data_IF_875002077184
#
_entry.id   IF_875002077184
#
_cell.length_a   1.000
_cell.length_b   1.000
_cell.length_c   1.000
_cell.angle_alpha   90.00
_cell.angle_beta   90.00
_cell.angle_gamma   90.00
#
_symmetry.space_group_name_H-M   'P 1'
#
loop_
_entity.id
_entity.type
_entity.pdbx_description
1 polymer ?
#
# COMPACT_ATOMS: atom_id res chain seq x y z
N UNK A 1 51.53 46.62 -2.61
CA UNK A 1 50.34 46.07 -1.21
C UNK A 1 49.99 45.50 -1.68
N UNK A 2 49.62 43.95 -1.15
CA UNK A 2 48.38 42.85 -1.68
C UNK A 2 47.71 42.72 -0.89
N UNK A 3 46.51 42.22 -0.95
CA UNK A 3 45.58 41.60 -0.05
C UNK A 3 44.31 42.72 0.41
N UNK A 4 43.31 42.36 -0.11
CA UNK A 4 42.55 41.43 0.54
C UNK A 4 41.85 40.54 -0.55
N UNK A 5 41.69 39.32 -0.83
CA UNK A 5 40.53 38.77 -1.69
C UNK A 5 39.62 38.28 -0.59
N UNK A 6 38.60 38.67 -1.29
CA UNK A 6 36.80 38.09 -0.62
C UNK A 6 36.75 36.95 -0.60
N UNK A 7 37.68 35.77 0.03
CA UNK A 7 37.10 35.38 0.42
C UNK A 7 35.90 34.97 0.65
N UNK A 8 34.56 34.93 0.00
CA UNK A 8 33.61 34.47 0.74
C UNK A 8 33.81 33.13 1.15
N UNK A 9 33.66 32.85 2.88
CA UNK A 9 33.69 31.49 3.68
C UNK A 9 32.29 30.83 3.07
N UNK A 10 32.89 30.22 2.18
CA UNK A 10 31.32 28.75 1.77
C UNK A 10 31.23 28.49 3.31
N UNK A 11 29.51 28.65 3.11
CA UNK A 11 28.79 28.23 4.53
C UNK A 11 29.38 26.17 4.50
N UNK A 12 30.38 25.74 4.54
CA UNK A 12 30.89 24.48 4.24
C UNK A 12 30.03 22.77 5.18
N UNK A 13 29.50 23.48 5.71
CA UNK A 13 28.65 22.73 6.90
C UNK A 13 27.33 21.99 5.93
N UNK A 14 26.68 22.34 5.59
CA UNK A 14 25.58 22.34 4.75
C UNK A 14 25.84 21.60 2.86
N UNK A 15 27.01 22.01 2.65
CA UNK A 15 27.60 21.71 1.30
C UNK A 15 28.08 19.95 1.46
N UNK A 16 28.96 19.69 2.43
CA UNK A 16 29.27 18.71 2.78
C UNK A 16 28.34 17.51 3.02
N UNK A 17 27.36 17.44 3.84
CA UNK A 17 26.25 16.52 4.19
C UNK A 17 25.37 16.63 3.08
N UNK A 18 25.33 17.33 2.50
CA UNK A 18 24.21 17.10 1.02
C UNK A 18 25.17 16.26 0.55
N UNK A 19 26.51 16.32 0.05
CA UNK A 19 27.31 15.90 -0.72
C UNK A 19 27.18 13.89 -0.50
N UNK A 20 27.52 13.92 0.78
CA UNK A 20 27.46 13.06 1.60
C UNK A 20 26.40 11.89 1.17
N UNK A 21 24.65 12.66 1.21
CA UNK A 21 23.85 12.09 0.79
C UNK A 21 23.52 11.79 -0.80
N UNK A 22 24.56 12.38 -1.36
CA UNK A 22 24.10 12.47 -2.39
C UNK A 22 23.67 10.64 -3.14
N UNK A 23 24.99 9.80 -2.75
CA UNK A 23 24.36 8.44 -3.11
C UNK A 23 22.69 8.17 -2.69
N UNK A 24 22.41 8.30 -1.54
CA UNK A 24 20.54 8.10 -1.23
C UNK A 24 19.76 8.97 -1.80
N UNK A 25 20.10 10.25 -2.40
CA UNK A 25 19.46 10.99 -3.15
C UNK A 25 19.31 9.88 -4.34
N UNK A 26 20.17 9.80 -5.18
CA UNK A 26 19.89 9.14 -6.21
C UNK A 26 19.44 7.90 -6.34
N UNK A 27 19.61 7.11 -5.35
CA UNK A 27 19.07 5.79 -5.50
C UNK A 27 17.49 6.08 -4.88
N UNK A 28 17.34 6.66 -3.72
CA UNK A 28 15.51 6.96 -3.33
C UNK A 28 15.10 7.78 -4.62
N UNK A 29 15.48 8.72 -5.29
CA UNK A 29 14.82 9.14 -6.34
C UNK A 29 15.18 8.04 -7.57
N UNK A 30 15.49 7.26 -7.84
CA UNK A 30 15.36 6.08 -8.72
C UNK A 30 14.32 4.95 -8.29
N UNK A 31 14.33 4.84 -6.78
CA UNK A 31 13.23 4.17 -6.31
C UNK A 31 11.59 4.37 -6.62
N UNK A 32 11.15 5.92 -6.81
CA UNK A 32 10.41 6.91 -6.59
C UNK A 32 10.14 6.81 -8.52
N UNK A 33 11.26 7.12 -9.38
CA UNK A 33 11.44 7.45 -10.86
C UNK A 33 10.87 5.96 -11.25
N UNK A 34 11.50 4.98 -10.80
CA UNK A 34 11.01 3.52 -11.68
C UNK A 34 9.35 2.84 -11.13
N UNK A 35 8.88 3.54 -10.89
CA UNK A 35 7.59 3.15 -10.27
C UNK A 35 6.80 3.26 -11.64
N UNK A 36 6.84 4.83 -11.92
CA UNK A 36 6.34 5.30 -13.20
C UNK A 36 6.98 4.35 -14.33
N UNK A 37 8.45 3.87 -14.21
CA UNK A 37 9.35 3.47 -15.75
C UNK A 37 8.52 2.09 -15.48
N UNK A 38 8.41 1.41 -14.74
CA UNK A 38 7.77 0.06 -14.74
C UNK A 38 6.35 0.03 -15.12
N UNK A 39 5.44 0.95 -14.50
CA UNK A 39 4.36 1.10 -14.45
C UNK A 39 3.47 1.84 -16.16
N UNK A 40 4.06 2.35 -16.35
CA UNK A 40 3.82 2.85 -17.93
C UNK A 40 5.10 3.08 -19.23
N UNK A 41 6.27 2.56 -18.99
CA UNK A 41 6.98 2.30 -19.94
C UNK A 41 7.12 0.80 -20.04
N UNK A 42 7.27 0.23 -19.13
CA UNK A 42 8.36 -1.33 -19.61
C UNK A 42 6.82 -2.18 -19.46
N UNK A 43 5.79 -1.87 -18.74
CA UNK A 43 4.47 -2.74 -18.90
C UNK A 43 3.31 -1.60 -18.55
N UNK A 44 2.11 -2.00 -19.47
CA UNK A 44 0.96 -1.20 -19.16
C UNK A 44 0.20 -1.93 -17.85
N UNK A 45 0.85 -1.19 -16.89
CA UNK A 45 -0.38 -1.69 -15.34
C UNK A 45 -1.06 -0.58 -15.09
N UNK A 46 -1.22 0.68 -15.66
CA UNK A 46 -2.27 1.48 -15.26
C UNK A 46 -3.91 1.59 -15.82
N UNK A 47 -4.14 0.50 -16.97
CA UNK A 47 -4.81 0.16 -17.34
C UNK A 47 -5.60 -0.85 -17.04
N UNK A 48 -7.15 -0.52 -16.55
CA UNK A 48 -7.81 -1.67 -15.49
C UNK A 48 -8.17 -2.73 -16.18
N UNK A 49 -8.11 -2.57 -17.98
CA UNK A 49 -8.41 -3.89 -18.82
C UNK A 49 -6.91 -4.82 -18.46
N UNK A 50 -5.99 -4.55 -18.31
CA UNK A 50 -4.50 -5.46 -17.97
C UNK A 50 -4.56 -6.28 -16.88
N UNK A 51 -3.78 -7.70 -17.56
CA UNK A 51 -3.53 -8.39 -15.99
C UNK A 51 -2.42 -7.99 -15.14
N UNK A 52 -2.76 -7.79 -13.80
CA UNK A 52 -1.95 -6.85 -12.91
C UNK A 52 -2.37 -5.17 -12.85
N UNK A 53 -2.92 -4.70 -12.83
CA UNK A 53 -3.42 -3.37 -12.61
C UNK A 53 -3.11 -3.31 -11.86
N UNK A 54 -2.81 -1.69 -11.40
CA UNK A 54 -2.37 -1.40 -9.84
C UNK A 54 -3.22 -1.07 -8.86
N UNK A 55 -4.33 -0.84 -9.68
CA UNK A 55 -5.09 -0.60 -8.71
C UNK A 55 -6.00 -1.80 -8.25
N UNK A 56 -5.49 -2.90 -8.42
CA UNK A 56 -6.39 -4.00 -8.01
C UNK A 56 -5.28 -4.62 -6.61
N UNK A 57 -3.88 -3.88 -6.93
CA UNK A 57 -2.42 -4.17 -5.63
C UNK A 57 -2.95 -2.69 -4.73
N UNK A 58 -3.60 -1.77 -5.07
CA UNK A 58 -3.90 -0.81 -4.25
C UNK A 58 -5.27 -1.25 -3.19
N UNK A 59 -6.18 -2.02 -3.51
CA UNK A 59 -7.25 -2.94 -3.10
C UNK A 59 -6.37 -3.62 -1.55
N UNK A 60 -5.24 -4.23 -1.93
CA UNK A 60 -4.77 -4.98 -0.98
C UNK A 60 -4.10 -3.73 0.06
N UNK A 61 -4.35 -2.71 0.02
CA UNK A 61 -3.67 -1.96 1.42
C UNK A 61 -5.40 -1.76 1.99
N UNK A 62 -5.78 -1.85 2.20
CA UNK A 62 -7.64 -1.43 2.38
C UNK A 62 -7.69 -2.60 4.02
N UNK A 63 -7.27 -3.59 4.15
CA UNK A 63 -8.07 -4.34 5.19
C UNK A 63 -7.08 -4.06 6.81
N UNK A 64 -6.03 -3.38 6.94
CA UNK A 64 -5.17 -3.03 7.70
C UNK A 64 -4.32 -2.28 7.58
N UNK A 65 -4.95 -1.20 6.64
CA UNK A 65 -4.25 0.08 6.71
C UNK A 65 -4.60 0.98 7.96
N UNK A 66 -3.79 1.61 8.64
CA UNK A 66 -3.89 2.77 9.49
C UNK A 66 -4.17 4.11 9.31
N UNK A 67 -5.35 4.79 9.86
CA UNK A 67 -6.28 5.61 9.69
C UNK A 67 -6.13 6.22 8.22
N UNK A 68 -6.28 5.25 7.57
CA UNK A 68 -6.87 6.03 5.79
C UNK A 68 -7.62 5.10 5.06
N UNK A 69 -7.91 3.95 5.60
CA UNK A 69 -9.16 2.84 5.47
C UNK A 69 -9.96 3.35 4.58
N UNK A 70 -10.83 5.07 4.92
CA UNK A 70 -11.92 5.21 4.17
C UNK A 70 -11.68 6.03 2.83
N UNK A 71 -10.43 6.94 2.87
CA UNK A 71 -10.11 6.72 1.78
C UNK A 71 -9.90 5.63 0.73
N UNK A 72 -9.06 4.84 1.44
CA UNK A 72 -8.85 3.42 0.38
C UNK A 72 -10.09 2.76 0.18
N UNK A 73 -11.01 2.81 1.00
CA UNK A 73 -12.43 2.44 0.35
C UNK A 73 -13.25 2.51 -0.47
N UNK A 74 -13.01 4.17 -0.48
CA UNK A 74 -13.95 4.88 -1.27
C UNK A 74 -13.10 5.25 -2.24
N UNK A 75 -11.99 4.80 -2.33
CA UNK A 75 -11.54 4.79 -4.18
C UNK A 75 -11.62 3.92 -4.59
N UNK A 76 -11.59 2.45 -3.67
CA UNK A 76 -11.97 0.96 -4.70
C UNK A 76 -12.82 0.91 -4.55
N UNK A 77 -14.26 1.36 -3.65
CA UNK A 77 -15.66 1.39 -4.72
C UNK A 77 -15.73 2.52 -5.62
N UNK A 78 -14.84 3.13 -6.45
CA UNK A 78 -15.06 3.93 -7.46
C UNK A 78 -13.90 3.57 -8.79
N UNK A 79 -13.55 2.74 -9.48
CA UNK A 79 -13.07 2.05 -10.27
C UNK A 79 -12.42 3.49 -10.94
N UNK A 80 -13.14 4.31 -11.88
CA UNK A 80 -13.25 5.31 -12.83
C UNK A 80 -11.82 6.07 -11.63
N UNK A 81 -12.59 6.72 -10.63
CA UNK A 81 -11.69 7.57 -9.43
C UNK A 81 -10.26 6.99 -9.25
N UNK A 82 -10.53 5.54 -8.75
CA UNK A 82 -9.13 4.83 -8.61
C UNK A 82 -8.41 4.41 -10.04
N UNK A 83 -8.79 4.41 -10.86
CA UNK A 83 -7.68 4.45 -12.46
C UNK A 83 -6.78 5.93 -12.52
N UNK A 84 -7.72 6.86 -12.02
CA UNK A 84 -6.53 8.80 -12.59
C UNK A 84 -5.84 8.68 -11.18
N UNK A 85 -6.33 8.24 -9.84
CA UNK A 85 -5.65 8.37 -8.58
C UNK A 85 -4.73 7.52 -9.10
N UNK A 86 -4.39 6.70 -9.78
CA UNK A 86 -3.16 5.30 -9.86
C UNK A 86 -2.27 6.18 -11.01
N UNK A 87 -2.85 6.57 -11.95
CA UNK A 87 -2.20 7.82 -12.83
C UNK A 87 -1.94 8.89 -12.11
N UNK A 88 -2.46 9.41 -11.48
CA UNK A 88 -1.84 10.67 -10.87
C UNK A 88 -0.79 10.56 -9.58
N UNK A 89 -1.14 9.43 -8.95
CA UNK A 89 0.28 9.03 -7.82
C UNK A 89 1.02 8.58 -8.27
N UNK A 90 1.12 7.55 -10.19
CA UNK A 90 1.96 7.39 -10.42
C UNK A 90 2.85 8.91 -11.59
N UNK A 91 2.70 9.45 -12.04
CA UNK A 91 3.17 11.20 -12.13
C UNK A 91 4.04 11.48 -11.34
N UNK A 92 3.49 11.70 -9.45
CA UNK A 92 3.87 12.51 -8.89
C UNK A 92 5.31 11.92 -8.41
N UNK A 93 4.95 10.19 -8.49
CA UNK A 93 6.62 9.52 -8.17
C UNK A 93 7.14 9.54 -9.49
N UNK A 94 7.01 9.87 -10.89
CA UNK A 94 7.66 9.85 -11.89
C UNK A 94 8.56 11.67 -11.49
N UNK A 95 7.65 12.71 -11.00
CA UNK A 95 7.93 14.24 -11.08
C UNK A 95 8.92 13.52 -9.75
N UNK A 96 8.53 13.42 -8.51
CA UNK A 96 9.30 13.33 -7.46
C UNK A 96 11.01 12.73 -7.64
N UNK A 97 10.62 11.58 -7.96
CA UNK A 97 11.94 11.00 -8.26
C UNK A 97 12.99 11.52 -8.94
N UNK A 98 12.90 11.80 -10.39
CA UNK A 98 13.67 12.54 -11.07
C UNK A 98 13.84 13.72 -10.86
N UNK A 99 13.25 14.57 -10.12
CA UNK A 99 13.59 15.89 -9.77
C UNK A 99 14.70 15.40 -8.21
N UNK A 100 14.50 14.50 -7.07
CA UNK A 100 15.54 14.35 -6.57
C UNK A 100 16.38 13.88 -7.28
N UNK A 101 17.13 12.91 -8.41
CA UNK A 101 18.06 12.45 -8.81
C UNK A 101 18.61 13.82 -9.33
N UNK A 102 17.91 14.77 -10.03
CA UNK A 102 18.36 16.12 -10.71
C UNK A 102 18.81 16.97 -9.79
N UNK A 103 18.37 17.07 -8.78
CA UNK A 103 18.28 18.01 -7.38
C UNK A 103 17.43 19.02 -7.98
N UNK A 104 16.55 19.06 -8.35
CA UNK A 104 15.77 20.31 -8.50
C UNK A 104 14.70 20.32 -7.56
N UNK A 105 14.45 21.53 -6.87
CA UNK A 105 13.74 21.64 -5.67
C UNK A 105 13.57 20.93 -4.64
N UNK A 106 15.26 20.75 -4.27
CA UNK A 106 15.27 18.84 -3.25
C UNK A 106 15.06 19.05 -2.06
N UNK A 107 14.61 20.16 -1.45
CA UNK A 107 13.81 19.95 -0.14
C UNK A 107 12.29 19.87 -0.42
N UNK A 108 11.67 20.18 -1.62
CA UNK A 108 10.59 20.28 -1.70
C UNK A 108 10.19 19.00 -1.91
N UNK A 109 10.97 18.37 -2.93
CA UNK A 109 10.59 16.82 -3.76
C UNK A 109 11.31 16.09 -1.91
N UNK A 110 12.03 16.68 -1.23
CA UNK A 110 12.72 15.65 -0.18
C UNK A 110 11.23 15.43 1.19
N UNK A 111 10.63 16.67 1.04
CA UNK A 111 8.98 16.65 1.53
C UNK A 111 8.04 15.64 0.88
N UNK A 112 7.79 15.98 -0.15
CA UNK A 112 6.73 15.11 -1.38
C UNK A 112 7.25 13.83 -0.80
N UNK A 113 8.59 13.08 -1.07
CA UNK A 113 8.87 11.81 -0.86
C UNK A 113 8.93 10.76 0.89
N UNK A 114 9.32 12.09 1.47
CA UNK A 114 8.39 12.03 2.87
C UNK A 114 7.00 11.73 2.96
N UNK A 115 5.92 12.14 2.48
CA UNK A 115 5.08 12.28 2.63
C UNK A 115 4.28 11.18 2.05
N UNK A 116 4.63 10.79 0.33
CA UNK A 116 4.70 9.87 -0.87
C UNK A 116 5.23 8.32 0.56
N UNK A 117 6.05 8.17 1.11
CA UNK A 117 6.29 6.86 2.03
C UNK A 117 5.61 7.05 3.18
N UNK A 118 5.16 7.98 4.06
CA UNK A 118 4.26 8.00 5.16
C UNK A 118 2.93 7.43 4.72
N UNK A 119 2.68 7.77 3.53
CA UNK A 119 1.46 7.06 2.63
C UNK A 119 1.23 5.74 2.33
N UNK A 120 2.06 5.31 2.02
CA UNK A 120 2.59 3.74 1.94
C UNK A 120 2.43 3.20 3.44
N UNK A 121 2.98 3.85 4.37
CA UNK A 121 3.71 3.51 5.38
C UNK A 121 2.06 2.64 6.48
N UNK A 122 1.67 4.20 6.05
CA UNK A 122 -0.20 4.27 6.47
C UNK A 122 -1.01 2.75 6.04
N UNK A 123 -1.03 3.05 4.63
CA UNK A 123 -1.69 1.87 3.95
C UNK A 123 -1.38 0.53 3.89
N UNK A 124 0.14 0.44 3.67
CA UNK A 124 0.73 -0.73 3.51
C UNK A 124 1.75 -1.73 4.02
N UNK A 125 1.84 -0.78 5.50
CA UNK A 125 3.31 -1.36 6.23
C UNK A 125 3.14 -2.71 7.12
N UNK A 126 1.67 -2.87 6.96
CA UNK A 126 1.31 -4.14 7.69
C UNK A 126 1.74 -5.22 6.41
N UNK A 127 1.93 -5.33 5.28
CA UNK A 127 2.53 -6.14 4.32
C UNK A 127 3.85 -6.54 4.54
N UNK A 128 3.79 -7.66 4.15
CA UNK A 128 5.20 -8.13 4.12
C UNK A 128 5.54 -9.99 4.20
N UNK A 129 4.92 -10.52 3.16
CA UNK A 129 5.04 -12.01 3.52
C UNK A 129 6.58 -13.10 3.89
N UNK A 130 7.69 -12.62 3.74
CA UNK A 130 8.46 -13.04 4.24
C UNK A 130 9.36 -12.14 4.39
N UNK A 131 9.86 -10.78 4.12
CA UNK A 131 10.15 -9.21 4.86
C UNK A 131 9.52 -8.21 4.93
N UNK A 132 9.68 -7.41 6.13
CA UNK A 132 8.65 -6.18 6.25
C UNK A 132 9.13 -5.16 4.89
N UNK A 133 8.94 -5.48 3.67
CA UNK A 133 9.29 -4.60 2.88
C UNK A 133 8.40 -3.43 2.53
N UNK A 134 7.10 -3.26 2.87
CA UNK A 134 6.30 -2.00 2.74
C UNK A 134 6.55 -1.18 3.94
N UNK A 135 6.79 -1.63 5.05
CA UNK A 135 7.23 -0.83 6.06
C UNK A 135 8.69 -0.10 6.11
N UNK A 136 9.72 -1.01 5.43
CA UNK A 136 11.00 -0.59 5.48
C UNK A 136 11.01 0.20 4.46
N UNK A 137 10.02 0.07 3.33
CA UNK A 137 9.74 1.41 2.25
C UNK A 137 9.35 2.25 2.80
N UNK A 138 8.43 2.58 3.66
CA UNK A 138 8.35 3.42 4.71
C UNK A 138 8.95 4.14 5.51
N UNK A 139 9.44 3.61 5.74
CA UNK A 139 10.44 3.98 7.30
C UNK A 139 11.73 4.63 6.49
N UNK A 140 12.43 3.93 5.52
CA UNK A 140 13.62 4.29 5.01
C UNK A 140 13.37 5.55 4.50
N UNK A 141 11.74 5.78 3.67
CA UNK A 141 11.33 7.22 2.47
C UNK A 141 11.53 7.96 3.34
N UNK A 142 10.65 8.00 4.96
CA UNK A 142 10.54 9.11 5.98
C UNK A 142 11.82 9.58 6.15
N UNK A 143 12.62 8.87 6.63
CA UNK A 143 13.76 9.16 6.83
C UNK A 143 14.98 9.90 5.70
N UNK A 144 14.84 9.34 4.60
CA UNK A 144 15.61 9.90 3.94
C UNK A 144 15.06 11.48 3.29
N UNK A 145 13.73 11.32 2.76
CA UNK A 145 12.98 12.40 2.47
C UNK A 145 13.17 13.79 4.00
N UNK A 146 13.45 13.28 4.69
CA UNK A 146 13.65 14.36 6.03
C UNK A 146 15.03 14.85 5.87
N UNK A 147 15.87 14.16 5.45
CA UNK A 147 17.64 13.95 5.61
C UNK A 147 17.24 14.94 4.90
N UNK A 148 16.99 14.65 3.41
CA UNK A 148 16.51 16.38 1.88
C UNK A 148 16.32 17.10 2.28
N UNK A 149 15.12 16.97 3.05
CA UNK A 149 14.47 18.20 3.38
C UNK A 149 15.13 19.62 4.40
N UNK A 150 16.22 18.77 5.22
CA UNK A 150 17.71 19.53 6.04
C UNK A 150 18.69 20.01 4.85
N UNK A 151 19.37 18.59 4.63
CA UNK A 151 20.44 18.95 3.71
C UNK A 151 20.43 19.52 2.65
N UNK A 152 19.34 19.48 1.90
CA UNK A 152 19.20 19.79 0.17
C UNK A 152 20.09 18.90 -0.41
N UNK A 153 20.56 19.92 -1.62
CA UNK A 153 20.79 18.86 -2.82
C UNK A 153 22.63 19.17 -3.02
N UNK A 154 23.00 19.74 -2.33
CA UNK A 154 24.50 20.55 -2.37
C UNK A 154 24.80 20.65 -3.78
N UNK A 155 26.16 20.46 -4.00
CA UNK A 155 27.02 20.90 -5.22
C UNK A 155 26.18 20.44 -6.18
N UNK A 156 26.03 19.07 -6.50
CA UNK A 156 25.96 18.36 -7.59
C UNK A 156 24.60 18.16 -7.87
N UNK A 157 23.97 19.87 -7.67
CA UNK A 157 22.04 19.75 -8.02
C UNK A 157 22.29 20.50 -8.72
N UNK A 158 21.05 20.59 -9.87
CA UNK A 158 20.35 21.78 -10.61
C UNK A 158 20.32 22.87 -9.57
N UNK A 159 19.67 22.53 -8.53
CA UNK A 159 19.50 24.17 -7.52
C UNK A 159 20.51 24.87 -7.72
N UNK A 160 21.66 23.85 -7.04
CA UNK A 160 23.34 24.84 -7.17
C UNK A 160 23.83 25.49 -8.34
N UNK A 161 23.70 24.48 -9.58
CA UNK A 161 24.17 24.97 -10.47
C UNK A 161 23.46 26.21 -11.20
N UNK A 162 21.96 26.26 -10.81
CA UNK A 162 21.49 27.72 -11.37
C UNK A 162 21.46 28.92 -10.15
N UNK A 163 21.94 28.22 -9.17
CA UNK A 163 22.58 29.06 -8.38
C UNK A 163 23.86 29.81 -8.92
N UNK A 164 24.55 29.36 -9.11
CA UNK A 164 26.09 29.62 -9.76
C UNK A 164 25.77 30.56 -10.87
N UNK A 165 25.00 30.00 -11.83
CA UNK A 165 24.64 30.68 -12.82
C UNK A 165 23.56 32.40 -12.66
N UNK A 166 23.53 32.79 -10.89
CA UNK A 166 23.06 33.68 -10.65
C UNK A 166 21.63 34.44 -11.68
N UNK A 167 21.16 33.34 -11.92
CA UNK A 167 19.75 33.80 -12.06
C UNK A 167 18.90 34.45 -11.03
N UNK A 168 18.09 35.55 -11.40
CA UNK A 168 17.46 36.58 -10.46
C UNK A 168 16.30 35.88 -9.65
N UNK A 169 15.83 34.85 -9.99
CA UNK A 169 14.90 34.00 -9.07
C UNK A 169 15.52 32.80 -8.00
N UNK A 170 16.88 32.54 -8.29
CA UNK A 170 17.62 31.55 -7.53
C UNK A 170 18.15 32.55 -6.12
N UNK A 171 17.76 33.91 -6.86
CA UNK A 171 17.73 34.81 -5.38
C UNK A 171 17.23 35.03 -3.76
N UNK A 172 15.68 34.75 -4.58
CA UNK A 172 14.00 35.32 -4.06
C UNK A 172 14.22 34.18 -2.87
N UNK A 173 14.06 34.26 -1.27
CA UNK A 173 13.89 33.69 0.05
C UNK A 173 13.13 32.17 -0.19
N UNK A 174 12.13 32.13 -1.63
CA UNK A 174 11.37 31.10 -1.61
C UNK A 174 12.23 29.76 -1.96
N UNK A 175 13.33 30.44 -3.03
CA UNK A 175 14.02 29.91 -3.98
C UNK A 175 15.26 28.92 -2.49
N UNK A 176 15.58 29.66 -1.88
CA UNK A 176 16.73 29.24 -0.97
C UNK A 176 15.72 28.16 0.16
N UNK A 177 14.54 28.16 0.61
CA UNK A 177 13.46 27.36 1.13
C UNK A 177 13.00 26.27 0.55
N UNK A 178 12.65 26.24 -1.18
CA UNK A 178 12.03 25.08 -1.50
C UNK A 178 13.20 24.21 -2.25
N UNK A 179 14.58 24.85 -2.50
CA UNK A 179 15.27 24.09 -3.17
C UNK A 179 16.69 24.02 -2.01
N UNK A 180 17.85 24.06 -2.80
CA UNK A 180 19.21 24.17 -2.26
C UNK A 180 19.80 25.04 -1.51
N UNK A 181 19.17 26.11 -1.18
CA UNK A 181 19.59 27.55 -0.43
C UNK A 181 20.12 26.90 0.82
N UNK A 182 21.10 27.80 1.62
CA UNK A 182 21.49 27.92 2.81
C UNK A 182 20.63 27.79 3.95
N UNK A 183 20.31 26.84 4.88
CA UNK A 183 19.42 27.19 5.55
C UNK A 183 19.91 26.97 6.93
N UNK A 184 19.91 27.51 7.91
CA UNK A 184 20.70 27.04 9.51
C UNK A 184 19.42 26.89 10.28
N UNK A 185 19.50 25.14 10.03
CA UNK A 185 18.59 24.61 11.38
C UNK A 185 19.69 24.32 12.87
N UNK A 186 18.51 24.37 13.92
CA UNK A 186 18.92 24.41 15.12
C UNK A 186 19.42 23.11 15.53
N UNK A 187 20.70 22.87 15.74
CA UNK A 187 20.71 21.14 16.27
C UNK A 187 19.45 20.75 16.80
N UNK A 188 18.70 21.12 18.37
CA UNK A 188 17.13 20.48 18.99
C UNK A 188 16.35 20.33 17.88
N UNK A 189 16.10 20.79 16.85
CA UNK A 189 15.64 20.78 15.40
C UNK A 189 15.75 19.16 14.89
N UNK A 190 16.54 19.38 14.43
CA UNK A 190 17.53 17.77 14.30
C UNK A 190 17.37 17.00 15.00
N UNK A 191 17.61 17.07 16.58
CA UNK A 191 17.44 15.95 17.36
C UNK A 191 15.58 15.50 17.80
N UNK A 192 14.76 16.30 17.47
CA UNK A 192 13.55 16.70 17.91
C UNK A 192 13.38 15.09 16.39
N UNK A 193 13.65 15.55 14.87
CA UNK A 193 12.98 15.05 14.35
C UNK A 193 13.53 13.91 14.29
N UNK A 194 14.86 13.87 14.20
CA UNK A 194 15.20 12.25 14.41
C UNK A 194 14.44 11.18 15.31
N UNK A 195 14.22 12.16 16.24
CA UNK A 195 13.56 11.31 17.37
C UNK A 195 12.03 10.92 17.45
N UNK A 196 11.41 11.95 16.22
CA UNK A 196 10.29 11.81 15.30
C UNK A 196 9.78 10.42 14.89
N UNK A 197 10.89 10.81 13.44
CA UNK A 197 11.28 9.53 12.71
C UNK A 197 11.56 7.97 13.48
N UNK A 198 12.19 8.15 14.35
CA UNK A 198 12.67 6.24 15.40
C UNK A 198 11.27 6.70 16.03
N UNK A 199 10.57 7.13 16.21
CA UNK A 199 9.27 6.84 17.20
C UNK A 199 8.40 6.22 16.19
N UNK A 200 8.09 6.89 14.90
CA UNK A 200 7.24 6.54 14.00
C UNK A 200 7.63 5.28 13.32
N UNK A 201 8.77 4.77 13.37
CA UNK A 201 9.54 3.65 13.38
C UNK A 201 9.16 2.35 14.54
N UNK A 202 9.60 2.53 15.12
CA UNK A 202 9.14 1.74 16.71
C UNK A 202 7.56 1.95 16.63
N UNK A 203 6.90 2.80 16.63
CA UNK A 203 5.30 2.59 16.87
C UNK A 203 4.72 2.04 16.10
N UNK A 204 5.18 1.93 14.80
CA UNK A 204 4.49 1.25 13.29
C UNK A 204 5.07 -0.25 13.27
N UNK A 205 6.20 -0.33 13.53
CA UNK A 205 6.72 -1.96 13.61
C UNK A 205 5.78 -2.39 14.69
N UNK A 206 5.84 -1.90 16.31
CA UNK A 206 4.94 -2.52 16.87
C UNK A 206 3.86 -2.75 16.70
N UNK A 207 3.16 -2.17 16.33
CA UNK A 207 1.50 -2.35 15.53
C UNK A 207 1.19 -2.86 14.21
N UNK A 208 2.42 -2.80 13.59
CA UNK A 208 1.76 -3.85 12.81
C UNK A 208 2.63 -5.15 12.31
N UNK A 209 3.47 -5.51 13.40
CA UNK A 209 4.43 -6.61 13.61
C UNK A 209 4.57 -7.09 15.08
N UNK A 210 4.20 -6.37 15.94
CA UNK A 210 4.20 -7.28 17.33
C UNK A 210 5.94 -6.81 17.69
N UNK A 211 7.09 -6.12 16.26
CA UNK A 211 8.37 -6.23 16.14
C UNK A 211 9.61 -5.53 17.80
N UNK A 212 8.38 -4.88 18.80
CA UNK A 212 9.40 -4.22 19.39
C UNK A 212 9.38 -5.29 20.77
N UNK A 213 7.93 -5.49 20.91
CA UNK A 213 7.92 -6.61 22.27
C UNK A 213 6.46 -7.14 22.54
N UNK A 214 6.50 -7.95 22.76
CA UNK A 214 5.46 -9.38 23.07
C UNK A 214 5.71 -10.24 21.72
N UNK A 215 4.37 -11.07 21.54
CA UNK A 215 4.89 -12.32 20.55
C UNK A 215 4.72 -11.31 19.55
N UNK A 216 5.64 -11.66 18.07
CA UNK A 216 5.49 -11.17 16.68
C UNK A 216 4.12 -12.09 16.12
N UNK A 217 3.98 -11.09 14.86
CA UNK A 217 2.55 -11.57 14.48
C UNK A 217 2.79 -10.71 12.83
N UNK A 218 1.89 -11.95 11.82
CA UNK A 218 2.35 -11.06 10.84
C UNK A 218 1.02 -12.03 9.79
N UNK A 219 0.09 -10.31 9.41
CA UNK A 219 -0.86 -10.64 9.03
C UNK A 219 -0.73 -11.27 7.59
N UNK A 220 0.07 -11.05 6.90
CA UNK A 220 0.04 -11.15 5.40
C UNK A 220 0.47 -12.64 4.98
N UNK A 221 0.85 -13.71 6.33
CA UNK A 221 1.19 -14.73 5.91
C UNK A 221 -0.27 -16.20 5.77
N UNK A 222 -1.03 -15.69 6.83
CA UNK A 222 -2.28 -16.95 6.97
C UNK A 222 -3.84 -16.20 6.32
N UNK A 223 -4.21 -16.70 4.87
CA UNK A 223 -5.23 -16.54 4.80
C UNK A 223 -6.37 -16.32 5.76
N UNK A 224 -7.21 -14.84 5.76
CA UNK A 224 -8.08 -14.96 6.97
C UNK A 224 -9.63 -14.27 5.84
N UNK A 225 -10.27 -14.91 5.75
CA UNK A 225 -11.95 -14.66 4.84
C UNK A 225 -13.07 -14.33 6.28
N UNK A 226 -13.63 -13.04 6.05
CA UNK A 226 -14.92 -12.90 7.12
C UNK A 226 -15.73 -13.02 6.17
N UNK A 227 -16.93 -13.66 6.70
CA UNK A 227 -18.13 -13.97 6.01
C UNK A 227 -19.20 -13.32 7.15
N UNK A 228 -20.09 -12.38 6.21
CA UNK A 228 -21.04 -11.47 6.85
C UNK A 228 -22.08 -11.67 5.76
N UNK A 229 -23.38 -11.26 6.42
CA UNK A 229 -24.98 -11.13 5.31
C UNK A 229 -25.50 -12.57 5.37
N UNK A 230 -24.67 -13.39 5.95
CA UNK A 230 -25.04 -15.18 6.12
C UNK A 230 -26.76 -14.95 5.44
N UNK A 231 -27.52 -15.65 5.22
CA UNK A 231 -28.59 -15.74 5.31
C UNK A 231 -29.37 -17.24 4.24
N UNK A 232 -30.23 -17.62 4.50
CA UNK A 232 -30.86 -18.53 3.65
C UNK A 232 -32.06 -18.14 3.02
N UNK A 233 -32.20 -18.49 1.80
CA UNK A 233 -33.08 -17.90 0.74
C UNK A 233 -34.30 -18.62 0.38
N UNK A 234 -35.18 -18.57 -0.36
CA UNK A 234 -36.21 -19.30 -1.62
C UNK A 234 -35.20 -20.20 -2.29
N UNK A 235 -33.96 -19.44 -3.37
CA UNK A 235 -33.41 -19.98 -4.17
C UNK A 235 -31.94 -20.95 -3.76
N UNK A 236 -31.62 -20.97 -2.32
CA UNK A 236 -30.47 -21.40 -1.39
C UNK A 236 -29.81 -20.32 -0.86
N UNK A 237 -28.59 -20.84 -0.41
CA UNK A 237 -27.61 -19.67 0.36
C UNK A 237 -26.95 -18.65 -0.41
N UNK A 238 -27.32 -17.83 0.67
CA UNK A 238 -26.09 -16.50 0.17
C UNK A 238 -25.59 -15.89 0.82
N UNK A 239 -24.03 -15.47 0.84
CA UNK A 239 -23.14 -14.69 1.68
C UNK A 239 -22.53 -13.81 1.45
N UNK A 240 -21.61 -13.07 2.31
CA UNK A 240 -20.82 -11.94 1.41
C UNK A 240 -19.42 -12.69 2.16
N UNK A 241 -18.44 -13.00 1.56
CA UNK A 241 -16.80 -12.88 1.78
C UNK A 241 -16.20 -11.42 1.65
N UNK A 242 -15.37 -11.72 2.57
CA UNK A 242 -14.14 -10.48 2.51
C UNK A 242 -12.51 -11.16 3.11
N UNK A 243 -11.88 -11.01 2.50
CA UNK A 243 -10.63 -11.60 2.40
C UNK A 243 -9.10 -10.54 2.97
N UNK A 244 -9.43 -10.70 4.41
CA UNK A 244 -8.29 -9.57 5.19
C UNK A 244 -6.96 -9.75 5.64
N UNK A 245 -6.69 -11.14 5.64
CA UNK A 245 -5.01 -11.43 5.97
C UNK A 245 -5.06 -12.15 4.56
N UNK A 246 -3.30 -12.74 5.08
CA UNK A 246 -2.39 -13.41 4.01
C UNK A 246 -1.82 -12.76 2.69
N UNK A 247 -1.33 -13.45 2.04
CA UNK A 247 -0.54 -13.67 0.82
C UNK A 247 -1.13 -12.96 -0.19
N UNK A 248 -0.42 -11.33 -0.66
CA UNK A 248 -0.77 -10.49 -1.49
C UNK A 248 -0.70 -10.93 -2.78
N UNK A 249 0.42 -12.22 -3.23
CA UNK A 249 0.69 -12.18 -4.51
C UNK A 249 -0.30 -14.08 -5.20
N UNK A 250 -1.14 -14.30 -3.96
CA UNK A 250 -2.26 -15.17 -4.84
C UNK A 250 -3.84 -15.21 -3.94
N UNK A 251 -4.64 -15.50 -4.47
CA UNK A 251 -5.91 -15.46 -3.57
C UNK A 251 -6.03 -16.90 -2.92
N UNK A 252 -6.81 -16.52 -1.54
CA UNK A 252 -7.00 -17.80 -1.26
C UNK A 252 -8.05 -18.66 -2.25
N UNK A 253 -8.13 -20.07 -1.74
CA UNK A 253 -9.17 -21.03 -2.84
C UNK A 253 -10.01 -21.63 -1.61
N UNK A 254 -10.73 -21.28 -2.11
CA UNK A 254 -12.10 -21.90 -1.61
C UNK A 254 -12.44 -23.00 -2.19
N UNK A 255 -11.93 -24.04 -1.48
CA UNK A 255 -12.49 -25.51 -2.39
C UNK A 255 -13.56 -26.23 -1.79
N UNK A 256 -14.49 -25.77 -0.48
CA UNK A 256 -16.06 -26.24 0.18
C UNK A 256 -16.22 -25.24 0.44
N UNK A 257 -17.90 -24.93 0.23
CA UNK A 257 -18.66 -24.29 1.14
C UNK A 257 -19.56 -25.59 1.65
N UNK A 258 -19.89 -25.44 2.83
CA UNK A 258 -20.80 -26.43 3.51
C UNK A 258 -21.90 -25.91 4.26
N UNK A 259 -23.08 -26.01 4.85
CA UNK A 259 -23.37 -26.22 6.00
C UNK A 259 -23.92 -27.28 6.74
N UNK A 260 -23.65 -26.94 8.10
CA UNK A 260 -23.49 -27.89 9.26
C UNK A 260 -24.63 -27.90 9.90
N UNK A 261 -25.74 -28.37 10.65
CA UNK A 261 -26.38 -28.78 11.64
C UNK A 261 -25.62 -29.31 12.94
N UNK A 262 -25.50 -29.10 13.58
CA UNK A 262 -24.81 -29.54 14.88
C UNK A 262 -23.74 -30.39 14.77
N UNK A 263 -23.04 -29.96 13.50
CA UNK A 263 -21.48 -30.34 12.91
C UNK A 263 -21.65 -31.65 12.12
N UNK A 264 -22.78 -31.39 11.84
CA UNK A 264 -23.20 -32.57 10.86
C UNK A 264 -23.58 -32.22 9.03
N UNK A 265 -22.67 -32.38 8.15
CA UNK A 265 -23.06 -31.69 6.56
C UNK A 265 -24.29 -31.99 6.65
N UNK A 266 -24.49 -31.21 5.85
CA UNK A 266 -26.66 -31.07 5.04
C UNK A 266 -26.34 -30.82 4.10
N UNK A 267 -25.54 -29.81 3.70
CA UNK A 267 -25.29 -29.34 1.97
C UNK A 267 -23.88 -29.05 2.14
N UNK A 268 -23.56 -29.43 1.09
CA UNK A 268 -22.14 -29.05 0.66
C UNK A 268 -21.38 -28.54 -1.01
N UNK A 269 -21.20 -27.67 -1.01
CA UNK A 269 -20.46 -27.38 -2.99
C UNK A 269 -19.05 -27.51 -2.65
N UNK A 270 -18.47 -28.42 -3.61
CA UNK A 270 -17.05 -28.78 -3.43
C UNK A 270 -16.05 -28.08 -4.59
N UNK A 271 -15.31 -28.03 -4.69
CA UNK A 271 -14.05 -26.99 -4.87
C UNK A 271 -14.32 -27.13 -6.64
N UNK A 272 -14.69 -28.49 -7.50
CA UNK A 272 -15.31 -28.26 -9.15
C UNK A 272 -16.50 -27.93 -9.34
N UNK A 273 -17.51 -27.61 -8.37
CA UNK A 273 -18.38 -26.95 -8.24
C UNK A 273 -18.41 -25.69 -8.66
N UNK A 274 -17.28 -25.05 -7.31
CA UNK A 274 -17.14 -23.78 -7.18
C UNK A 274 -16.68 -23.09 -8.27
N UNK A 275 -15.59 -24.00 -9.23
CA UNK A 275 -14.81 -23.43 -10.30
C UNK A 275 -15.40 -23.19 -11.60
N UNK A 276 -17.01 -23.84 -11.26
CA UNK A 276 -17.83 -23.73 -12.27
C UNK A 276 -18.96 -23.08 -11.72
N UNK A 277 -19.06 -22.17 -11.30
CA UNK A 277 -20.33 -21.18 -10.55
C UNK A 277 -20.22 -19.63 -11.78
N UNK A 278 -21.28 -19.73 -12.14
CA UNK A 278 -21.56 -18.74 -12.90
C UNK A 278 -21.50 -16.87 -11.72
N UNK A 279 -21.08 -16.15 -13.19
CA UNK A 279 -20.35 -14.83 -13.02
C UNK A 279 -21.29 -14.21 -12.33
N UNK A 280 -22.97 -14.58 -12.69
CA UNK A 280 -24.24 -13.49 -12.20
C UNK A 280 -24.13 -13.78 -10.40
N UNK A 281 -24.13 -15.21 -10.39
CA UNK A 281 -23.84 -15.42 -8.84
C UNK A 281 -23.40 -15.04 -7.83
N UNK A 282 -21.70 -14.01 -8.47
CA UNK A 282 -20.35 -13.84 -7.85
C UNK A 282 -20.71 -12.02 -8.28
N UNK A 283 -21.37 -11.46 -6.97
CA UNK A 283 -21.67 -9.95 -7.34
C UNK A 283 -20.10 -9.51 -6.50
N UNK A 284 -19.56 -8.85 -6.95
CA UNK A 284 -17.95 -8.13 -6.58
C UNK A 284 -18.34 -6.41 -6.24
N UNK A 285 -17.39 -6.49 -5.54
CA UNK A 285 -17.86 -5.20 -4.77
C UNK A 285 -16.59 -4.35 -5.02
N UNK A 286 -15.64 -4.79 -4.81
CA UNK A 286 -14.03 -4.23 -4.84
C UNK A 286 -13.53 -4.76 -6.16
N UNK A 287 -12.98 -3.78 -6.54
CA UNK A 287 -11.77 -3.81 -8.15
C UNK A 287 -11.21 -5.50 -7.90
N UNK A 288 -10.54 -5.91 -7.01
CA UNK A 288 -10.05 -6.76 -6.80
C UNK A 288 -11.14 -8.28 -6.45
N UNK A 289 -11.51 -8.51 -7.94
CA UNK A 289 -12.46 -9.55 -8.02
C UNK A 289 -12.28 -11.15 -7.21
N UNK A 290 -13.17 -11.38 -6.42
CA UNK A 290 -13.53 -12.93 -6.71
C UNK A 290 -13.89 -13.38 -7.56
N UNK A 291 -13.65 -14.62 -7.86
CA UNK A 291 -13.63 -15.30 -9.37
C UNK A 291 -13.56 -17.13 -9.42
N UNK A 292 -14.15 -17.50 -10.28
CA UNK A 292 -13.78 -19.13 -10.71
C UNK A 292 -12.43 -18.75 -10.85
N UNK A 293 -11.82 -20.45 -10.29
CA UNK A 293 -10.71 -20.03 -10.69
C UNK A 293 -10.83 -22.06 -11.09
N UNK A 294 -9.57 -22.58 -11.30
CA UNK A 294 -9.43 -23.77 -11.31
C UNK A 294 -10.01 -24.97 -10.82
N UNK A 295 -9.81 -25.27 -9.56
CA UNK A 295 -10.00 -25.79 -8.19
C UNK A 295 -10.92 -25.63 -7.43
N UNK A 296 -11.21 -24.22 -7.45
CA UNK A 296 -12.62 -23.35 -6.54
C UNK A 296 -12.61 -21.47 -6.87
N UNK A 297 -13.40 -21.19 -5.52
CA UNK A 297 -12.96 -19.79 -6.03
C UNK A 297 -12.14 -19.24 -5.39
N UNK A 298 -11.21 -18.19 -6.50
CA UNK A 298 -9.99 -17.67 -6.15
C UNK A 298 -10.81 -16.00 -5.47
N UNK A 299 -10.31 -16.10 -4.30
CA UNK A 299 -10.76 -14.68 -3.05
C UNK A 299 -9.02 -14.46 -3.36
N UNK A 300 -8.95 -12.66 -3.33
CA UNK A 300 -7.84 -12.14 -3.75
C UNK A 300 -8.18 -11.39 -2.21
N UNK A 301 -6.30 -11.12 -1.92
CA UNK A 301 -6.55 -9.71 -0.85
C UNK A 301 -7.13 -8.76 -0.66
N UNK A 302 -7.84 -8.34 0.02
CA UNK A 302 -9.25 -7.33 0.31
C UNK A 302 -10.33 -7.29 -0.65
N UNK A 303 -10.44 -8.79 -1.63
CA UNK A 303 -11.30 -8.99 -2.41
C UNK A 303 -12.85 -9.06 -1.52
N UNK A 304 -13.64 -8.41 -2.19
CA UNK A 304 -15.21 -8.28 -1.22
C UNK A 304 -16.05 -9.21 -2.24
N UNK A 305 -16.76 -9.82 -2.24
CA UNK A 305 -17.90 -10.50 -3.15
C UNK A 305 -19.24 -10.74 -2.03
N UNK A 306 -20.52 -11.10 -2.77
CA UNK A 306 -22.11 -11.67 -2.36
C UNK A 306 -21.65 -12.89 -3.37
N UNK A 307 -21.63 -13.93 -2.51
CA UNK A 307 -21.92 -15.47 -3.04
C UNK A 307 -23.41 -15.77 -3.10
N UNK A 308 -24.04 -16.17 -4.31
CA UNK A 308 -25.31 -16.76 -4.01
C UNK A 308 -25.04 -18.48 -4.57
N UNK A 309 -25.18 -19.14 -3.60
CA UNK A 309 -25.57 -20.81 -4.07
C UNK A 309 -26.82 -21.29 -4.03
N UNK A 310 -27.15 -22.00 -5.45
CA UNK A 310 -28.63 -22.88 -5.23
C UNK A 310 -28.36 -24.31 -4.25
N UNK A 311 -28.82 -24.32 -3.60
CA UNK A 311 -29.06 -25.37 -2.69
C UNK A 311 -29.53 -26.59 -2.90
N UNK A 312 -30.38 -26.55 -4.69
CA UNK A 312 -30.87 -27.31 -5.46
C UNK A 312 -31.88 -28.24 -4.91
N UNK A 313 -32.37 -29.12 -4.54
CA UNK A 313 -33.09 -29.91 -4.35
C UNK A 313 -32.82 -30.11 -2.53
N UNK A 314 -32.02 -29.66 -1.74
CA UNK A 314 -31.87 -29.77 -0.45
C UNK A 314 -33.20 -28.56 0.34
N UNK A 315 -33.70 -28.73 1.17
CA UNK A 315 -34.85 -28.26 1.44
C UNK A 315 -34.51 -28.31 2.81
N UNK A 316 -33.85 -26.58 2.94
CA UNK A 316 -33.06 -26.43 4.75
C UNK A 316 -34.24 -25.50 5.24
N UNK A 317 -34.66 -25.73 6.26
CA UNK A 317 -35.12 -25.47 7.36
C UNK A 317 -34.98 -24.07 7.57
N UNK A 318 -35.51 -23.16 7.09
CA UNK A 318 -35.59 -21.14 7.49
C UNK A 318 -35.31 -20.93 9.12
N UNK A 319 -36.27 -21.40 9.75
CA UNK A 319 -36.22 -20.92 11.20
C UNK A 319 -35.41 -21.52 12.12
N UNK A 320 -34.64 -22.66 11.60
CA UNK A 320 -33.40 -23.54 11.90
C UNK A 320 -31.85 -22.55 12.07
N UNK A 321 -31.35 -22.92 12.84
CA UNK A 321 -29.50 -21.90 12.59
C UNK A 321 -29.06 -23.04 12.57
N UNK A 322 -27.94 -22.54 11.28
CA UNK A 322 -27.22 -23.73 10.83
C UNK A 322 -25.38 -23.20 11.12
N UNK A 323 -24.84 -23.39 10.59
CA UNK A 323 -23.33 -22.89 10.67
C UNK A 323 -22.60 -23.07 9.37
N UNK A 324 -22.87 -22.01 8.78
CA UNK A 324 -21.42 -21.98 7.64
C UNK A 324 -20.17 -21.97 7.70
N UNK A 325 -19.87 -22.93 6.78
CA UNK A 325 -17.98 -23.48 7.01
C UNK A 325 -17.89 -23.19 5.52
N UNK A 326 -16.88 -22.59 5.49
CA UNK A 326 -16.18 -22.50 4.21
C UNK A 326 -14.27 -22.48 4.69
N UNK A 327 -14.08 -23.79 3.86
CA UNK A 327 -12.79 -24.44 3.47
C UNK A 327 -11.98 -23.68 2.37
N UNK A 328 -10.67 -23.43 2.81
CA UNK A 328 -9.10 -23.13 1.82
C UNK A 328 -8.86 -24.41 2.04
N UNK A 329 -7.87 -24.58 0.30
CA UNK A 329 -6.91 -25.28 0.14
C UNK A 329 -6.44 -25.74 1.24
N UNK A 330 -5.60 -24.92 2.31
CA UNK A 330 -4.74 -25.24 2.96
C UNK A 330 -4.93 -25.91 4.45
N UNK A 331 -6.74 -26.16 4.16
CA UNK A 331 -7.28 -26.42 5.24
C UNK A 331 -7.78 -25.62 6.18
N UNK A 332 -7.39 -24.26 6.27
CA UNK A 332 -8.08 -23.64 7.42
C UNK A 332 -9.40 -23.50 7.08
N UNK A 333 -10.39 -23.35 8.25
CA UNK A 333 -11.88 -23.26 8.08
C UNK A 333 -11.91 -22.24 8.71
N UNK A 334 -13.28 -21.20 8.02
CA UNK A 334 -13.82 -19.79 8.27
C UNK A 334 -15.21 -20.19 8.85
N UNK A 335 -16.07 -20.09 9.67
CA UNK A 335 -17.44 -20.57 10.61
C UNK A 335 -17.88 -19.22 10.46
N UNK A 336 -19.49 -19.41 10.34
CA UNK A 336 -20.03 -18.50 10.70
C UNK A 336 -21.74 -18.59 10.87
N UNK A 337 -22.12 -18.50 11.59
CA UNK A 337 -24.36 -18.91 12.12
C UNK A 337 -24.92 -18.23 10.95
N UNK A 338 -25.23 -18.77 10.90
CA UNK A 338 -26.38 -18.40 9.53
C UNK A 338 -28.38 -19.23 9.47
N UNK A 339 -28.94 -17.89 9.51
CA UNK A 339 -30.67 -18.29 9.56
C UNK A 339 -31.41 -18.04 8.45
N UNK A 340 -32.72 -18.66 8.29
CA UNK A 340 -33.30 -18.24 7.47
C UNK A 340 -33.39 -16.94 7.16
N UNK A 341 -33.34 -15.91 6.24
CA UNK A 341 -33.82 -14.61 6.25
C UNK A 341 -35.56 -14.39 5.94
#
# INVERSE_FOLDING_TARGET
MRNQDLTLERSTQSSSAALILLPLRLVAGWAYFSAFWRRAILADKLDPGTPGYVGEKFNNFLPNALGIKPAISYLVLHPDLLKWSMIAFTMVEALVGLCLMLGIFTRTMGASAMLLAFGILLGAGWLGTTCLDEWQIGILGIASGSAFLLSGGGEYSVDDLLRRKGLSFTRAKYFTWLASGEVKVRKPVVVIGAVAVLSVTLVTNQYFHGGVYGPLHNKSVKPVVEISDATITDGGLRFTVYRTEGVDVYGSFLVSVALLDNGKTIFKVAGPQLSQLPKSDISNYHVAAVKPGTCGLVIPLGGKARISLNTGTATIDRNRSYTLSLTDVSGVRWQKPVTGA
#
